data_IF_353730803725
#
_entry.id   IF_353730803725
#
_cell.length_a   1.000
_cell.length_b   1.000
_cell.length_c   1.000
_cell.angle_alpha   90.00
_cell.angle_beta   90.00
_cell.angle_gamma   90.00
#
_symmetry.space_group_name_H-M   'P 1'
#
loop_
_entity.id
_entity.type
_entity.pdbx_description
1 polymer ?
#
# COMPACT_ATOMS: atom_id res chain seq x y z
N UNK A 1 -8.44 9.06 9.81
CA UNK A 1 -8.51 8.09 9.42
C UNK A 1 -6.65 8.11 9.44
N UNK A 2 -5.46 7.30 9.51
CA UNK A 2 -3.61 7.30 10.04
C UNK A 2 -3.78 7.47 8.48
N UNK A 3 -2.90 8.66 8.67
CA UNK A 3 -2.56 9.57 7.01
C UNK A 3 -1.34 8.64 6.99
N UNK A 4 -0.92 7.83 7.27
CA UNK A 4 0.25 6.14 7.07
C UNK A 4 -0.75 4.91 6.44
N UNK A 5 -2.13 5.14 7.18
CA UNK A 5 -3.23 3.26 6.38
C UNK A 5 -3.41 4.68 5.13
N UNK A 6 -3.67 5.87 4.74
CA UNK A 6 -4.29 6.33 3.62
C UNK A 6 -3.43 6.55 2.56
N UNK A 7 -2.21 6.48 2.93
CA UNK A 7 -1.27 6.36 2.09
C UNK A 7 -0.87 5.50 1.68
N UNK A 8 -0.55 4.08 2.37
CA UNK A 8 -1.12 2.84 1.86
C UNK A 8 -2.29 2.23 0.89
N UNK A 9 -3.11 2.50 1.21
CA UNK A 9 -4.26 2.11 0.50
C UNK A 9 -4.57 3.12 -1.04
N UNK A 10 -3.78 4.10 -0.68
CA UNK A 10 -3.62 5.16 -2.42
C UNK A 10 -2.93 4.40 -3.51
N UNK A 11 -1.45 3.73 -2.47
CA UNK A 11 -0.28 3.12 -3.50
C UNK A 11 -1.26 1.56 -3.94
N UNK A 12 -1.88 1.30 -2.99
CA UNK A 12 -2.69 -0.25 -3.74
C UNK A 12 -3.65 0.37 -5.20
N UNK A 13 -4.36 1.41 -4.81
CA UNK A 13 -5.47 1.91 -5.73
C UNK A 13 -4.28 2.24 -7.14
N UNK A 14 -3.58 3.31 -6.64
CA UNK A 14 -2.78 2.85 -8.17
C UNK A 14 -2.16 2.12 -8.65
N UNK A 15 -1.44 0.84 -8.22
CA UNK A 15 -0.98 -0.46 -8.03
C UNK A 15 -1.74 -1.30 -8.72
N UNK A 16 -3.07 -1.42 -8.59
CA UNK A 16 -4.19 -2.02 -9.55
C UNK A 16 -4.43 -1.39 -10.60
N UNK A 17 -4.40 0.08 -10.55
CA UNK A 17 -4.73 0.64 -11.70
C UNK A 17 -4.02 0.73 -12.37
N UNK A 18 -2.78 0.44 -12.55
CA UNK A 18 -1.45 0.49 -13.37
C UNK A 18 -1.01 -1.47 -13.71
N UNK A 19 -1.54 -1.78 -13.17
CA UNK A 19 -1.17 -3.58 -13.17
C UNK A 19 -0.20 -3.38 -13.04
N UNK A 20 0.41 -2.64 -11.75
CA UNK A 20 2.17 -2.80 -11.44
C UNK A 20 2.61 -3.64 -10.52
N UNK A 21 2.39 -5.12 -10.57
CA UNK A 21 3.21 -5.94 -9.63
C UNK A 21 4.33 -5.70 -8.59
N UNK A 22 4.99 -4.58 -8.71
CA UNK A 22 6.08 -4.50 -8.39
C UNK A 22 5.49 -3.31 -6.80
N UNK A 23 4.80 -2.41 -7.32
CA UNK A 23 3.90 -1.42 -6.59
C UNK A 23 3.10 -2.05 -5.57
N UNK A 24 2.57 -3.09 -6.17
CA UNK A 24 1.53 -3.77 -5.21
C UNK A 24 2.07 -4.65 -4.20
N UNK A 25 3.51 -5.34 -4.45
CA UNK A 25 3.93 -5.82 -3.54
C UNK A 25 5.11 -5.18 -2.59
N UNK A 26 5.32 -3.97 -2.56
CA UNK A 26 5.45 -2.71 -1.87
C UNK A 26 4.66 -2.20 -1.57
N UNK A 27 2.96 -1.82 -1.68
CA UNK A 27 1.90 -1.98 -0.85
C UNK A 27 1.66 -2.93 0.05
N UNK A 28 1.70 -3.66 -0.07
CA UNK A 28 1.30 -5.26 0.58
C UNK A 28 2.67 -4.82 2.07
N UNK A 29 3.87 -4.68 2.03
CA UNK A 29 5.05 -4.61 2.92
C UNK A 29 4.68 -3.85 3.80
N UNK A 30 4.77 -2.62 2.88
CA UNK A 30 4.57 -1.36 4.15
C UNK A 30 2.49 -1.57 4.44
N UNK A 31 1.83 -2.42 4.28
CA UNK A 31 0.71 -2.98 5.13
C UNK A 31 1.42 -4.03 6.58
N UNK A 32 1.84 -4.54 6.28
CA UNK A 32 2.07 -5.45 7.12
C UNK A 32 3.28 -5.00 8.43
N UNK A 33 4.24 -3.91 7.88
CA UNK A 33 5.01 -3.20 8.88
C UNK A 33 4.19 -2.39 9.95
N UNK A 34 2.51 -1.58 9.24
CA UNK A 34 2.07 -0.44 9.85
C UNK A 34 0.88 -1.34 10.76
N UNK A 35 0.62 -2.62 10.11
CA UNK A 35 -0.21 -3.65 11.14
C UNK A 35 0.92 -3.75 12.20
N UNK A 36 1.49 -4.49 12.12
CA UNK A 36 2.86 -4.90 13.37
C UNK A 36 3.41 -3.80 14.42
N UNK A 37 3.28 -2.59 14.04
CA UNK A 37 3.53 -1.58 14.57
C UNK A 37 1.98 -0.80 15.82
#
# INVERSE_FOLDING_TARGET
>A
MDKSLMAIQSKFAIAVYLGDKIMYREAVEAFREWRLK
#
